data_IF_063540659422
#
_entry.id   IF_063540659422
#
_cell.length_a   1.000
_cell.length_b   1.000
_cell.length_c   1.000
_cell.angle_alpha   90.00
_cell.angle_beta   90.00
_cell.angle_gamma   90.00
#
_symmetry.space_group_name_H-M   'P 1'
#
loop_
_entity.id
_entity.type
_entity.pdbx_description
1 polymer ?
#
# COMPACT_ATOMS: atom_id res chain seq x y z
N UNK A 1 -14.16 60.94 40.71
CA UNK A 1 -12.96 59.83 40.92
C UNK A 1 -13.46 58.68 40.10
N UNK A 2 -12.72 58.84 39.32
CA UNK A 2 -12.29 57.55 38.25
C UNK A 2 -11.23 57.09 38.06
N UNK A 3 -10.73 55.89 38.88
CA UNK A 3 -9.27 55.23 38.56
C UNK A 3 -9.14 55.17 37.50
N UNK A 4 -8.33 55.86 36.33
CA UNK A 4 -7.55 55.15 35.04
C UNK A 4 -6.80 53.79 35.34
N UNK A 5 -7.13 52.72 34.39
CA UNK A 5 -6.50 51.50 34.74
C UNK A 5 -5.40 51.76 33.52
N UNK A 6 -3.94 51.35 34.11
CA UNK A 6 -3.00 51.27 32.91
C UNK A 6 -3.37 50.56 31.44
N UNK A 7 -3.41 50.35 30.53
CA UNK A 7 -3.52 49.48 29.45
C UNK A 7 -2.06 48.84 29.26
N UNK A 8 -1.66 47.83 29.59
CA UNK A 8 -0.51 47.35 29.52
C UNK A 8 -0.56 47.00 28.04
N UNK A 9 0.12 47.75 27.25
CA UNK A 9 0.41 47.06 25.64
C UNK A 9 1.57 46.32 26.03
N UNK A 10 1.22 44.76 25.98
CA UNK A 10 1.61 43.46 25.33
C UNK A 10 2.40 43.68 24.18
N UNK A 11 3.52 43.87 24.24
CA UNK A 11 4.56 43.94 22.62
C UNK A 11 4.65 42.48 22.42
N UNK A 12 4.59 42.17 21.31
CA UNK A 12 4.63 40.62 20.82
C UNK A 12 5.84 40.03 20.69
N UNK A 13 5.85 38.49 20.42
CA UNK A 13 6.41 37.97 19.84
C UNK A 13 6.16 36.69 19.25
N UNK A 14 5.84 37.41 17.63
CA UNK A 14 5.93 36.19 16.55
C UNK A 14 7.12 35.91 16.48
N UNK A 15 7.39 34.82 16.59
CA UNK A 15 7.96 33.39 15.89
C UNK A 15 8.06 33.36 15.15
N UNK A 16 8.87 33.59 14.18
CA UNK A 16 9.16 33.60 12.65
C UNK A 16 9.56 31.95 12.73
N UNK A 17 9.16 30.82 12.85
CA UNK A 17 9.80 29.54 12.61
C UNK A 17 10.58 29.32 11.48
N UNK A 18 11.53 28.93 11.03
CA UNK A 18 12.12 29.04 9.69
C UNK A 18 11.51 27.90 9.20
N UNK A 19 11.07 28.19 7.39
CA UNK A 19 10.54 27.67 6.46
C UNK A 19 11.73 26.38 6.08
N UNK A 20 12.00 25.71 6.97
CA UNK A 20 13.38 24.60 6.31
C UNK A 20 12.53 23.48 7.19
N UNK A 21 11.14 23.34 7.45
CA UNK A 21 11.12 21.45 7.22
C UNK A 21 10.51 20.79 6.09
N UNK A 22 11.80 20.26 6.09
CA UNK A 22 11.81 18.79 4.91
C UNK A 22 11.48 18.62 3.75
N UNK A 23 12.24 19.09 3.00
CA UNK A 23 12.37 18.22 1.03
C UNK A 23 12.64 17.03 1.66
N UNK A 24 11.75 15.88 2.50
CA UNK A 24 11.10 14.36 2.07
C UNK A 24 9.92 14.71 1.63
N UNK A 25 9.54 14.82 0.44
CA UNK A 25 8.45 14.62 -0.31
C UNK A 25 8.74 13.81 -1.91
N UNK A 26 10.00 13.32 -1.66
CA UNK A 26 10.25 12.88 -3.35
C UNK A 26 10.81 11.45 -3.36
N UNK A 27 9.67 10.95 -3.08
CA UNK A 27 9.92 9.03 -3.14
C UNK A 27 8.57 8.41 -2.82
N UNK A 28 7.78 8.52 -2.40
CA UNK A 28 6.77 7.89 -1.65
C UNK A 28 5.86 7.89 -2.52
N UNK A 29 5.48 6.29 -3.36
CA UNK A 29 5.18 5.56 -4.33
C UNK A 29 3.52 5.92 -3.16
N UNK A 30 2.49 5.08 -3.92
CA UNK A 30 1.13 4.63 -2.94
C UNK A 30 1.27 4.33 -1.76
N UNK A 31 0.90 4.70 -0.91
CA UNK A 31 0.74 4.14 0.60
C UNK A 31 0.57 2.46 0.56
N UNK A 32 1.12 1.48 1.16
CA UNK A 32 1.27 0.36 1.53
C UNK A 32 -0.74 -0.35 1.23
N UNK A 33 -0.91 0.44 2.60
CA UNK A 33 -2.62 -0.27 2.75
C UNK A 33 -3.64 0.02 1.50
N UNK A 34 -2.86 1.23 0.64
CA UNK A 34 -3.89 1.90 -0.79
C UNK A 34 -3.66 0.85 -1.71
N UNK A 35 -1.89 -0.03 -1.77
CA UNK A 35 -1.96 -1.05 -2.58
C UNK A 35 -2.30 -2.22 -1.81
N UNK A 36 -2.81 -2.31 -0.74
CA UNK A 36 -3.53 -3.46 -0.29
C UNK A 36 -5.30 -3.28 -0.72
N UNK A 37 -5.75 -2.11 -0.26
CA UNK A 37 -7.20 -1.38 -0.83
C UNK A 37 -7.56 -2.10 -2.47
N UNK A 38 -6.73 -2.04 -3.19
CA UNK A 38 -6.31 -2.06 -4.87
C UNK A 38 -6.60 -3.89 -4.95
N UNK A 39 -5.23 -4.73 -4.17
CA UNK A 39 -5.61 -5.98 -4.43
C UNK A 39 -7.08 -6.09 -4.20
N UNK A 40 -8.10 -5.92 -3.11
CA UNK A 40 -8.73 -6.67 -2.48
C UNK A 40 -10.13 -6.44 -3.33
N UNK A 41 -10.05 -4.77 -3.99
CA UNK A 41 -10.95 -4.77 -5.06
C UNK A 41 -11.24 -5.67 -5.74
N UNK A 42 -10.75 -6.93 -6.57
CA UNK A 42 -10.57 -8.09 -6.61
C UNK A 42 -10.56 -9.49 -6.18
N UNK A 43 -9.44 -9.45 -5.16
CA UNK A 43 -9.28 -10.94 -4.98
C UNK A 43 -9.81 -10.98 -3.83
N UNK A 44 -10.87 -10.08 -2.37
CA UNK A 44 -11.75 -10.00 -1.82
C UNK A 44 -10.65 -9.38 -0.50
N UNK A 45 -11.39 -9.22 0.88
CA UNK A 45 -10.70 -9.02 1.99
C UNK A 45 -9.26 -10.05 2.19
N UNK A 46 -8.40 -9.60 2.43
CA UNK A 46 -7.24 -10.35 2.94
C UNK A 46 -6.83 -11.31 1.75
N UNK A 47 -6.96 -11.63 0.65
CA UNK A 47 -7.03 -12.18 -0.67
C UNK A 47 -7.91 -13.62 -0.76
N UNK A 48 -8.52 -13.94 0.44
CA UNK A 48 -8.86 -15.20 0.48
C UNK A 48 -10.39 -15.23 0.20
N UNK A 49 -11.41 -14.67 -0.29
CA UNK A 49 -12.68 -14.94 -0.68
C UNK A 49 -12.62 -13.76 -2.37
N UNK A 50 -12.27 -14.21 -3.36
CA UNK A 50 -12.10 -13.50 -4.28
C UNK A 50 -13.86 -12.95 -5.20
N UNK A 51 -14.23 -11.79 -5.39
CA UNK A 51 -15.25 -11.18 -5.49
C UNK A 51 -15.87 -12.10 -6.65
N UNK A 52 -15.26 -12.73 -7.70
CA UNK A 52 -15.41 -13.40 -8.93
C UNK A 52 -15.19 -14.78 -8.81
N UNK A 53 -15.13 -15.82 -9.59
CA UNK A 53 -15.00 -16.93 -9.25
C UNK A 53 -13.44 -17.01 -9.89
N UNK A 54 -13.54 -16.33 -11.31
CA UNK A 54 -12.46 -16.27 -12.11
C UNK A 54 -11.11 -15.36 -11.31
N UNK A 55 -11.20 -14.69 -10.40
CA UNK A 55 -9.84 -14.30 -9.80
C UNK A 55 -9.78 -15.50 -8.95
N UNK A 56 -8.18 -15.73 -8.94
CA UNK A 56 -7.67 -16.59 -8.22
C UNK A 56 -7.76 -15.83 -6.25
N UNK A 57 -7.79 -16.81 -5.51
CA UNK A 57 -7.29 -16.73 -4.49
C UNK A 57 -6.00 -16.50 -3.87
N UNK A 58 -5.21 -15.13 -3.09
CA UNK A 58 -3.86 -14.94 -3.02
C UNK A 58 -3.64 -15.46 -1.46
N UNK A 59 -4.65 -15.36 -0.52
CA UNK A 59 -4.46 -16.03 1.12
C UNK A 59 -3.68 -17.30 0.54
N UNK A 60 -2.88 -17.18 1.49
CA UNK A 60 -1.93 -18.70 1.81
C UNK A 60 -1.33 -19.53 0.71
N UNK A 61 -1.07 -18.23 -0.24
CA UNK A 61 0.04 -18.78 -1.81
C UNK A 61 1.50 -18.72 -1.27
N UNK A 62 2.24 -19.20 -1.74
CA UNK A 62 3.33 -19.21 -1.12
C UNK A 62 4.30 -17.73 -1.50
N UNK A 63 5.33 -17.32 -0.43
CA UNK A 63 5.43 -15.94 -0.60
C UNK A 63 6.40 -15.72 -2.36
N UNK A 64 7.17 -16.80 -2.40
CA UNK A 64 8.07 -16.99 -3.56
C UNK A 64 7.35 -16.87 -4.88
N UNK A 65 6.42 -17.05 -4.96
CA UNK A 65 5.58 -17.64 -6.08
C UNK A 65 4.33 -16.15 -6.19
N UNK A 66 4.19 -15.57 -5.10
CA UNK A 66 3.48 -14.32 -5.16
C UNK A 66 4.22 -13.53 -5.71
N UNK A 67 5.73 -13.33 -5.50
CA UNK A 67 6.38 -12.50 -5.98
C UNK A 67 6.84 -12.13 -7.28
N UNK A 68 7.57 -13.79 -7.02
CA UNK A 68 7.74 -13.94 -8.96
C UNK A 68 6.45 -13.33 -9.68
N UNK A 69 5.02 -13.76 -9.23
CA UNK A 69 4.05 -13.41 -10.66
C UNK A 69 4.15 -12.44 -10.36
N UNK A 70 4.16 -11.43 -9.28
CA UNK A 70 3.78 -9.97 -9.85
C UNK A 70 5.14 -9.29 -10.18
N UNK A 71 6.09 -9.54 -9.78
CA UNK A 71 7.13 -9.22 -11.23
C UNK A 71 7.24 -10.01 -12.62
N UNK A 72 6.22 -10.82 -13.27
CA UNK A 72 6.32 -11.10 -14.24
C UNK A 72 5.40 -10.92 -14.79
N UNK A 73 4.16 -9.88 -14.41
CA UNK A 73 3.56 -9.70 -14.46
C UNK A 73 3.44 -7.77 -14.85
N UNK A 74 5.04 -7.29 -14.25
CA UNK A 74 5.68 -5.92 -14.50
C UNK A 74 6.32 -5.94 -15.61
N UNK A 75 6.86 -6.66 -15.90
CA UNK A 75 7.92 -6.91 -16.91
C UNK A 75 7.67 -7.93 -18.07
N UNK A 76 6.10 -8.26 -17.92
CA UNK A 76 5.37 -8.79 -19.43
C UNK A 76 5.86 -10.54 -19.72
N UNK A 77 6.77 -10.98 -18.92
CA UNK A 77 7.10 -12.26 -18.87
C UNK A 77 5.36 -13.67 -18.44
N UNK A 78 4.36 -12.62 -18.01
CA UNK A 78 3.17 -13.23 -17.58
C UNK A 78 2.46 -12.32 -17.98
N UNK A 79 1.68 -13.38 -19.28
CA UNK A 79 0.48 -12.22 -19.74
C UNK A 79 -0.65 -12.64 -18.99
N UNK A 80 -0.86 -11.78 -18.83
CA UNK A 80 -2.72 -11.44 -18.19
C UNK A 80 -2.81 -9.88 -18.22
N UNK A 81 -3.43 -9.25 -19.75
CA UNK A 81 -3.77 -7.80 -19.73
C UNK A 81 -4.29 -7.02 -18.33
N UNK A 82 -5.13 -7.32 -17.22
CA UNK A 82 -5.60 -7.20 -15.96
C UNK A 82 -4.68 -6.65 -15.10
N UNK A 83 -3.90 -7.91 -14.85
CA UNK A 83 -3.00 -8.06 -14.04
C UNK A 83 -1.65 -7.22 -14.19
N UNK A 84 -1.19 -7.38 -15.58
CA UNK A 84 -0.08 -6.10 -15.78
C UNK A 84 -0.55 -4.54 -16.33
N UNK A 85 -1.91 -4.12 -16.16
CA UNK A 85 -2.29 -3.15 -15.64
C UNK A 85 -2.31 -2.63 -14.23
N UNK A 86 -2.91 -3.60 -13.63
CA UNK A 86 -2.78 -3.38 -12.33
C UNK A 86 -1.31 -2.80 -11.48
N UNK A 87 0.11 -3.73 -11.76
CA UNK A 87 0.75 -3.52 -11.28
C UNK A 87 1.54 -2.26 -11.82
N UNK A 88 1.09 -2.01 -13.02
CA UNK A 88 2.04 -0.81 -13.68
C UNK A 88 0.99 0.57 -12.95
N UNK A 89 -0.37 0.56 -12.78
CA UNK A 89 -1.25 1.61 -12.12
C UNK A 89 -0.46 1.78 -11.00
N UNK A 90 -0.21 0.75 -10.12
CA UNK A 90 0.18 1.05 -8.33
C UNK A 90 1.65 0.99 -8.58
N UNK A 91 2.35 0.80 -9.64
CA UNK A 91 3.53 0.92 -9.78
C UNK A 91 4.50 0.33 -8.92
N UNK A 92 4.27 -0.51 -8.72
CA UNK A 92 4.56 -1.82 -7.49
C UNK A 92 6.19 -1.68 -7.79
N UNK A 93 7.16 -1.36 -6.99
CA UNK A 93 8.31 -1.60 -6.37
C UNK A 93 8.89 -3.15 -6.45
N UNK A 94 10.34 -3.66 -6.33
CA UNK A 94 10.49 -4.66 -5.82
C UNK A 94 10.08 -5.18 -4.29
N UNK A 95 10.39 -3.83 -3.41
CA UNK A 95 9.71 -3.65 -2.14
C UNK A 95 8.50 -3.91 -1.77
N UNK A 96 7.82 -3.44 -2.62
CA UNK A 96 6.03 -3.39 -3.04
C UNK A 96 5.97 -5.12 -2.58
N UNK A 97 6.27 -5.22 -3.97
CA UNK A 97 5.96 -6.76 -4.53
C UNK A 97 6.41 -8.07 -3.33
N UNK A 98 7.49 -7.84 -2.71
CA UNK A 98 7.66 -8.75 -1.86
C UNK A 98 7.14 -8.39 -0.55
N UNK A 99 6.11 -7.13 0.23
CA UNK A 99 5.47 -6.86 1.29
C UNK A 99 4.05 -7.28 0.73
N UNK A 100 3.83 -7.55 -0.33
CA UNK A 100 2.52 -7.69 -0.94
C UNK A 100 2.84 -9.56 -0.63
N UNK A 101 3.53 -9.74 -1.55
CA UNK A 101 3.51 -11.32 -1.13
C UNK A 101 3.84 -11.59 0.38
N UNK A 102 4.26 -11.54 1.21
CA UNK A 102 4.77 -11.95 2.30
C UNK A 102 3.42 -11.30 3.10
N UNK A 103 2.31 -10.47 2.82
CA UNK A 103 1.12 -10.10 3.51
C UNK A 103 0.41 -11.38 3.26
N UNK A 104 0.39 -11.24 1.80
CA UNK A 104 -0.72 -12.76 1.17
C UNK A 104 -0.29 -14.33 1.79
N UNK A 105 0.80 -14.35 1.76
CA UNK A 105 1.60 -15.65 2.08
C UNK A 105 0.96 -15.84 3.73
N UNK A 106 0.91 -14.59 4.27
CA UNK A 106 0.38 -15.28 6.01
C UNK A 106 -1.09 -15.12 6.13
N UNK A 107 -2.18 -15.02 5.18
CA UNK A 107 -3.10 -15.05 5.29
C UNK A 107 -4.05 -16.20 5.52
N UNK A 108 -4.48 -16.34 6.42
CA UNK A 108 -5.66 -17.70 6.60
C UNK A 108 -6.62 -17.85 4.47
N UNK A 109 -6.36 -19.24 4.45
CA UNK A 109 -7.11 -19.36 2.99
C UNK A 109 -7.56 -20.76 3.28
N UNK A 110 -8.53 -20.91 2.31
CA UNK A 110 -9.02 -22.71 1.92
C UNK A 110 -8.43 -23.08 0.82
N UNK A 111 -6.91 -22.98 0.75
CA UNK A 111 -6.26 -23.54 -0.43
C UNK A 111 -5.41 -24.61 0.49
N UNK A 112 -5.70 -25.81 -0.31
CA UNK A 112 -5.39 -27.19 0.24
C UNK A 112 -4.22 -27.58 -0.53
N UNK A 113 -2.83 -28.44 -0.16
CA UNK A 113 -1.52 -28.42 -0.78
C UNK A 113 -2.21 -30.30 -1.29
N UNK A 114 -2.03 -30.03 -2.76
CA UNK A 114 -2.69 -30.94 -3.35
C UNK A 114 -1.50 -31.84 -3.09
N UNK A 115 -1.25 -32.88 -2.70
CA UNK A 115 -0.49 -34.61 -2.21
C UNK A 115 -0.06 -34.72 -3.71
N UNK A 116 0.97 -34.87 -4.19
CA UNK A 116 1.43 -35.57 -5.31
C UNK A 116 1.08 -37.14 -5.24
N UNK A 117 0.13 -37.84 -5.48
CA UNK A 117 -0.03 -39.02 -6.11
C UNK A 117 1.11 -39.47 -6.81
#
# INVERSE_FOLDING_TARGET
>A
MIPLRPFFFVCGLITVAPAWANDEAAAEGLPFADKLNACAACHGENGAKPILPEYPVLAGQHANYLANALGDYRNGRRSNPIMAAQVQALQLSDGDINQLAEFFSKQTSGLTILDKK
#
